data_IF_211792582013
#
_entry.id   IF_211792582013
#
_cell.length_a   1.000
_cell.length_b   1.000
_cell.length_c   1.000
_cell.angle_alpha   90.00
_cell.angle_beta   90.00
_cell.angle_gamma   90.00
#
_symmetry.space_group_name_H-M   'P 1'
#
loop_
_entity.id
_entity.type
_entity.pdbx_description
1 polymer ?
#
# COMPACT_ATOMS: atom_id res chain seq x y z
N UNK A 1 49.36 57.11 17.99
CA UNK A 1 48.81 55.51 17.40
C UNK A 1 48.46 55.25 16.30
N UNK A 2 49.29 54.61 15.50
CA UNK A 2 48.86 54.14 14.08
C UNK A 2 47.84 53.00 13.96
N UNK A 3 46.19 53.68 13.67
CA UNK A 3 45.51 52.49 13.72
C UNK A 3 46.04 51.79 12.63
N UNK A 4 45.82 50.53 12.66
CA UNK A 4 46.31 49.32 11.36
C UNK A 4 44.99 49.15 10.99
N UNK A 5 44.96 49.82 9.51
CA UNK A 5 44.14 49.42 9.05
C UNK A 5 44.12 48.10 8.32
N UNK A 6 43.02 47.40 8.45
CA UNK A 6 42.65 46.05 7.98
C UNK A 6 41.82 45.82 6.34
N UNK A 7 42.86 45.83 5.72
CA UNK A 7 42.33 45.30 3.62
C UNK A 7 40.90 45.07 3.88
N UNK A 8 40.41 45.08 3.57
CA UNK A 8 39.03 44.45 3.59
C UNK A 8 39.06 44.28 1.93
N UNK A 9 39.52 43.17 1.71
CA UNK A 9 39.93 42.68 0.12
C UNK A 9 38.11 42.16 -0.34
N UNK A 10 37.03 43.38 -1.28
CA UNK A 10 36.10 42.91 -1.26
C UNK A 10 35.94 42.15 -3.05
N UNK A 11 35.18 41.10 -2.71
CA UNK A 11 34.91 39.76 -3.57
C UNK A 11 34.15 40.72 -5.22
N UNK A 12 35.12 39.86 -6.21
CA UNK A 12 35.35 40.27 -7.43
C UNK A 12 33.73 39.84 -8.25
N UNK A 13 33.09 40.55 -8.67
CA UNK A 13 31.50 40.27 -9.47
C UNK A 13 31.79 39.12 -10.37
N UNK A 14 33.16 38.64 -11.40
CA UNK A 14 33.63 37.89 -11.59
C UNK A 14 33.46 36.88 -10.91
N UNK A 15 33.90 37.01 -9.54
CA UNK A 15 33.99 35.44 -9.06
C UNK A 15 32.79 34.61 -7.78
N UNK A 16 31.77 35.73 -8.30
CA UNK A 16 30.31 35.49 -7.36
C UNK A 16 29.84 34.27 -8.84
N UNK A 17 29.85 35.71 -10.12
CA UNK A 17 29.49 34.83 -11.11
C UNK A 17 30.19 33.82 -11.68
N UNK A 18 31.40 32.99 -11.19
CA UNK A 18 31.72 31.38 -11.54
C UNK A 18 31.32 30.55 -10.36
N UNK A 19 31.13 31.21 -9.20
CA UNK A 19 30.93 30.41 -7.87
C UNK A 19 29.51 29.66 -8.17
N UNK A 20 28.26 31.12 -9.04
CA UNK A 20 26.90 30.82 -8.95
C UNK A 20 26.52 29.66 -10.35
N UNK A 21 27.37 29.50 -11.23
CA UNK A 21 27.92 29.13 -12.48
C UNK A 21 27.51 27.20 -11.57
N UNK A 22 28.94 27.24 -10.99
CA UNK A 22 29.56 26.50 -10.97
C UNK A 22 28.14 25.08 -9.83
N UNK A 23 27.45 25.77 -8.96
CA UNK A 23 26.63 25.82 -8.46
C UNK A 23 25.28 25.50 -8.75
N UNK A 24 25.43 26.29 -10.00
CA UNK A 24 23.94 25.76 -10.49
C UNK A 24 24.21 24.46 -11.76
N UNK A 25 25.44 24.25 -12.23
CA UNK A 25 25.84 22.84 -12.84
C UNK A 25 25.52 21.88 -11.78
N UNK A 26 26.24 21.74 -10.50
CA UNK A 26 26.02 20.97 -9.65
C UNK A 26 24.52 20.48 -9.10
N UNK A 27 23.62 21.61 -8.98
CA UNK A 27 22.45 21.59 -8.67
C UNK A 27 21.60 20.53 -10.15
N UNK A 28 21.64 21.12 -11.44
CA UNK A 28 20.83 20.67 -12.76
C UNK A 28 21.26 19.23 -12.42
N UNK A 29 22.70 18.45 -12.05
CA UNK A 29 22.91 16.84 -11.71
C UNK A 29 22.17 16.06 -10.64
N UNK A 30 22.46 16.89 -9.49
CA UNK A 30 21.97 16.51 -8.34
C UNK A 30 20.10 15.84 -7.77
N UNK A 31 19.59 17.25 -8.27
CA UNK A 31 17.80 17.28 -8.45
C UNK A 31 17.32 16.39 -9.03
N UNK A 32 17.56 15.44 -10.28
CA UNK A 32 16.84 14.58 -10.65
C UNK A 32 16.92 13.62 -9.72
N UNK A 33 17.82 13.33 -9.64
CA UNK A 33 18.87 11.92 -8.66
C UNK A 33 17.99 12.05 -7.48
N UNK A 34 17.56 13.04 -6.80
CA UNK A 34 17.29 13.06 -5.43
C UNK A 34 15.52 12.29 -5.52
N UNK A 35 15.07 13.17 -6.50
CA UNK A 35 14.28 13.12 -6.84
C UNK A 35 13.38 11.34 -7.23
N UNK A 36 14.77 10.88 -8.04
CA UNK A 36 13.88 9.38 -7.93
C UNK A 36 14.47 8.49 -7.35
N UNK A 37 15.03 9.05 -6.12
CA UNK A 37 15.53 8.44 -4.72
C UNK A 37 14.57 8.31 -3.98
N UNK A 38 13.67 9.48 -3.82
CA UNK A 38 12.78 9.70 -3.27
C UNK A 38 11.49 8.95 -3.18
N UNK A 39 11.34 9.20 -4.49
CA UNK A 39 10.52 7.94 -5.16
C UNK A 39 10.12 6.62 -4.83
N UNK A 40 11.69 6.28 -4.94
CA UNK A 40 11.77 4.59 -4.94
C UNK A 40 11.84 4.15 -3.25
N UNK A 41 12.18 5.33 -2.20
CA UNK A 41 11.86 5.51 -1.07
C UNK A 41 10.61 5.52 -0.44
N UNK A 42 9.95 5.68 -1.14
CA UNK A 42 8.24 5.76 -0.74
C UNK A 42 7.86 4.89 -1.19
N UNK A 43 7.72 3.70 -2.48
CA UNK A 43 7.30 2.42 -2.81
C UNK A 43 8.36 1.47 -1.79
N UNK A 44 9.37 1.43 -0.93
CA UNK A 44 9.99 0.90 0.12
C UNK A 44 8.76 0.75 0.90
N UNK A 45 8.67 2.16 1.61
CA UNK A 45 7.31 2.36 2.71
C UNK A 45 6.08 1.79 2.27
N UNK A 46 5.34 2.12 1.08
CA UNK A 46 4.23 0.94 1.04
C UNK A 46 4.67 -0.33 1.23
N UNK A 47 5.54 -0.87 0.53
CA UNK A 47 6.28 -2.48 0.73
C UNK A 47 5.59 -2.82 1.91
N UNK A 48 6.22 -2.15 2.95
CA UNK A 48 6.80 -2.28 4.44
C UNK A 48 5.49 -2.39 5.15
N UNK A 49 4.58 -1.16 5.05
CA UNK A 49 3.04 -0.68 5.32
C UNK A 49 2.24 -2.26 4.89
N UNK A 50 2.45 -2.29 3.48
CA UNK A 50 1.27 -3.48 3.20
C UNK A 50 1.74 -4.79 3.88
N UNK A 51 3.57 -4.67 4.47
CA UNK A 51 3.90 -6.45 4.88
C UNK A 51 3.14 -6.21 6.27
N UNK A 52 2.96 -4.94 7.25
CA UNK A 52 1.95 -5.05 8.22
C UNK A 52 0.39 -5.34 7.81
N UNK A 53 -0.04 -4.63 7.09
CA UNK A 53 -1.37 -4.99 6.91
C UNK A 53 -1.70 -6.27 6.71
N UNK A 54 -0.83 -7.37 6.01
CA UNK A 54 -0.65 -8.53 5.40
C UNK A 54 -0.70 -9.17 7.06
N UNK A 55 0.03 -8.96 7.64
CA UNK A 55 -0.40 -9.49 9.33
C UNK A 55 -1.38 -9.53 9.98
N UNK A 56 -1.85 -8.19 9.91
CA UNK A 56 -3.29 -7.72 10.20
C UNK A 56 -4.47 -9.05 9.35
N UNK A 57 -4.31 -8.42 8.41
CA UNK A 57 -5.10 -9.52 7.78
C UNK A 57 -5.48 -11.06 7.94
N UNK A 58 -4.04 -11.82 8.37
CA UNK A 58 -4.01 -12.86 9.13
C UNK A 58 -4.30 -13.26 10.18
N UNK A 59 -3.93 -12.27 11.08
CA UNK A 59 -4.63 -12.37 11.99
C UNK A 59 -6.20 -11.97 12.22
N UNK A 60 -6.30 -11.74 12.06
CA UNK A 60 -7.97 -10.80 11.73
C UNK A 60 -8.53 -12.44 10.91
N UNK A 61 -7.93 -13.00 10.10
CA UNK A 61 -8.67 -14.43 9.54
C UNK A 61 -8.92 -15.49 10.64
N UNK A 62 -8.09 -15.60 11.13
CA UNK A 62 -7.38 -16.47 12.61
C UNK A 62 -8.67 -15.91 13.81
N UNK A 63 -8.86 -14.41 14.05
CA UNK A 63 -9.60 -14.51 14.98
C UNK A 63 -11.09 -14.85 14.57
N UNK A 64 -11.60 -14.20 13.70
CA UNK A 64 -12.51 -14.45 12.90
C UNK A 64 -13.24 -16.52 12.83
N UNK A 65 -12.37 -17.11 12.45
CA UNK A 65 -12.52 -18.55 12.35
C UNK A 65 -12.37 -19.14 13.82
N UNK A 66 -11.89 -18.47 14.97
CA UNK A 66 -11.83 -19.10 16.22
C UNK A 66 -13.46 -18.81 16.78
N UNK A 67 -14.00 -17.43 16.60
CA UNK A 67 -15.50 -16.57 16.53
C UNK A 67 -16.34 -17.19 16.13
N UNK A 68 -16.24 -18.47 14.94
CA UNK A 68 -17.32 -18.27 14.17
C UNK A 68 -18.21 -19.32 14.80
N UNK A 69 -19.52 -19.34 14.68
CA UNK A 69 -20.47 -20.50 15.40
C UNK A 69 -20.01 -21.68 15.09
N UNK A 70 -20.19 -22.94 16.50
CA UNK A 70 -20.08 -24.35 15.79
C UNK A 70 -20.74 -25.05 15.06
N UNK A 71 -22.03 -24.23 14.18
CA UNK A 71 -22.41 -24.94 13.01
C UNK A 71 -21.55 -24.61 11.90
N UNK A 72 -20.66 -23.57 11.53
CA UNK A 72 -20.19 -22.86 10.55
C UNK A 72 -18.73 -24.18 10.03
N UNK A 73 -19.04 -23.88 8.80
CA UNK A 73 -17.80 -25.00 8.17
C UNK A 73 -17.02 -24.25 7.22
N UNK A 74 -16.97 -22.82 7.19
CA UNK A 74 -16.00 -22.00 6.93
C UNK A 74 -14.71 -22.32 7.15
N UNK A 75 -13.99 -21.87 5.93
CA UNK A 75 -12.27 -22.44 6.34
C UNK A 75 -11.17 -21.07 6.42
N UNK A 76 -10.38 -21.00 6.60
CA UNK A 76 -9.56 -19.74 6.80
C UNK A 76 -9.05 -19.40 5.50
N UNK A 77 -9.50 -19.98 3.78
CA UNK A 77 -9.49 -19.92 3.18
C UNK A 77 -11.02 -19.17 2.42
N UNK A 78 -12.29 -19.22 3.05
CA UNK A 78 -13.40 -18.48 3.23
C UNK A 78 -12.88 -17.17 3.40
N UNK A 79 -12.79 -16.97 4.60
CA UNK A 79 -12.49 -15.75 5.14
C UNK A 79 -11.37 -14.67 4.25
N UNK A 80 -10.14 -15.66 4.06
CA UNK A 80 -9.02 -14.58 2.85
C UNK A 80 -10.00 -14.02 1.60
N UNK A 81 -10.85 -15.03 1.49
CA UNK A 81 -11.05 -14.90 -0.29
C UNK A 81 -12.26 -13.23 -0.01
N UNK A 82 -12.78 -12.90 0.86
CA UNK A 82 -13.45 -11.69 1.32
C UNK A 82 -12.34 -10.57 1.34
N UNK A 83 -11.28 -11.43 1.54
CA UNK A 83 -10.46 -9.81 1.31
C UNK A 83 -9.77 -9.32 -0.18
N UNK A 84 -9.64 -9.95 -1.22
CA UNK A 84 -9.52 -10.09 -2.47
C UNK A 84 -10.22 -10.36 -3.43
N UNK A 85 -10.31 -9.81 -4.78
CA UNK A 85 -11.04 -10.71 -6.12
C UNK A 85 -10.02 -11.60 -6.66
N UNK A 86 -10.55 -12.49 -7.34
CA UNK A 86 -9.95 -13.32 -8.92
C UNK A 86 -9.99 -12.52 -9.79
N UNK A 87 -8.76 -12.36 -10.42
CA UNK A 87 -8.90 -11.45 -11.46
C UNK A 87 -8.92 -10.30 -11.55
N UNK A 88 -9.37 -9.79 -10.45
CA UNK A 88 -9.46 -8.29 -9.99
C UNK A 88 -8.97 -8.08 -8.75
N UNK A 89 -9.34 -6.62 -8.12
CA UNK A 89 -8.27 -6.15 -6.97
C UNK A 89 -10.04 -5.56 -5.92
N UNK A 90 -9.60 -5.85 -4.29
CA UNK A 90 -10.53 -5.83 -3.87
C UNK A 90 -9.46 -4.40 -3.26
N UNK A 91 -9.95 -3.23 -3.43
CA UNK A 91 -9.27 -1.96 -2.62
C UNK A 91 -9.08 -1.61 -0.97
N UNK A 92 -8.15 -1.76 -0.06
CA UNK A 92 -8.36 -1.96 1.11
C UNK A 92 -8.82 -0.76 1.69
N UNK A 93 -8.90 0.90 0.83
CA UNK A 93 -9.41 1.82 0.98
C UNK A 93 -10.82 1.85 0.76
N UNK A 94 -11.79 0.55 0.27
CA UNK A 94 -12.99 1.09 0.07
C UNK A 94 -13.49 0.66 1.32
N UNK A 95 -14.86 0.96 1.64
CA UNK A 95 -15.40 0.88 2.81
C UNK A 95 -16.83 0.59 2.66
N UNK A 96 -17.15 -0.10 1.56
CA UNK A 96 -18.82 -0.87 1.28
C UNK A 96 -18.63 -2.12 1.89
N UNK A 97 -19.32 -2.81 1.36
CA UNK A 97 -19.56 -4.77 1.93
C UNK A 97 -19.35 -5.43 0.13
N UNK A 98 -18.06 -5.01 -0.33
CA UNK A 98 -17.38 -5.96 -1.12
C UNK A 98 -16.47 -6.61 -0.60
N UNK A 99 -15.60 -5.99 0.80
CA UNK A 99 -14.27 -6.93 0.81
C UNK A 99 -14.38 -6.90 3.01
N UNK A 100 -13.56 -7.20 3.48
CA UNK A 100 -13.60 -7.62 5.08
C UNK A 100 -12.39 -6.14 5.33
N UNK A 101 -11.80 -5.35 4.65
CA UNK A 101 -10.85 -4.66 5.00
C UNK A 101 -11.75 -3.65 5.94
N UNK A 102 -12.72 -2.73 5.60
CA UNK A 102 -12.46 -1.75 6.77
C UNK A 102 -14.28 -1.88 6.37
N UNK A 103 -15.15 -0.76 6.95
CA UNK A 103 -16.58 -0.32 6.58
C UNK A 103 -17.46 -1.53 7.03
N UNK A 104 -18.79 -1.89 6.39
CA UNK A 104 -19.34 -2.59 6.50
C UNK A 104 -18.67 -4.15 6.64
N UNK A 105 -18.86 -4.99 7.26
CA UNK A 105 -18.55 -6.34 7.02
C UNK A 105 -18.91 -7.02 6.06
N UNK A 106 -18.17 -7.75 5.12
CA UNK A 106 -19.16 -8.79 3.69
C UNK A 106 -19.36 -10.27 4.39
N UNK A 107 -20.12 -10.54 4.24
CA UNK A 107 -20.79 -12.25 4.84
C UNK A 107 -19.80 -13.34 4.30
N UNK A 108 -19.41 -13.90 5.24
CA UNK A 108 -18.53 -15.28 4.74
C UNK A 108 -19.23 -16.43 4.61
N UNK A 109 -19.06 -16.73 3.46
CA UNK A 109 -19.61 -18.32 2.80
C UNK A 109 -19.25 -19.06 4.07
N UNK A 110 -20.83 -19.90 4.02
CA UNK A 110 -21.08 -21.10 5.13
C UNK A 110 -20.86 -20.87 6.53
N UNK A 111 -20.65 -19.21 6.65
CA UNK A 111 -20.03 -18.96 8.37
C UNK A 111 -21.68 -18.82 9.33
N UNK A 112 -21.92 -19.87 10.09
CA UNK A 112 -23.33 -20.05 10.87
C UNK A 112 -24.07 -21.02 9.83
N UNK A 113 -25.85 -21.14 10.15
CA UNK A 113 -26.30 -22.46 9.41
C UNK A 113 -26.95 -21.94 8.47
N UNK A 114 -27.23 -21.46 7.40
CA UNK A 114 -27.62 -21.38 6.17
C UNK A 114 -28.46 -19.55 6.24
N UNK A 115 -27.87 -18.33 5.46
CA UNK A 115 -27.14 -18.28 4.45
C UNK A 115 -26.42 -17.53 5.65
N UNK A 116 -24.67 -17.45 5.34
CA UNK A 116 -23.94 -16.65 5.69
C UNK A 116 -23.79 -15.33 6.73
N UNK A 117 -23.08 -15.55 7.68
CA UNK A 117 -23.36 -14.45 8.73
C UNK A 117 -21.75 -13.62 8.43
N UNK A 118 -21.90 -12.44 8.42
CA UNK A 118 -21.03 -11.35 8.40
C UNK A 118 -19.61 -11.75 9.68
N UNK A 119 -18.85 -11.39 9.27
CA UNK A 119 -18.10 -10.99 10.42
C UNK A 119 -17.76 -10.33 11.84
N UNK A 120 -16.81 -10.70 12.80
CA UNK A 120 -17.74 -9.43 13.98
C UNK A 120 -16.53 -8.18 13.81
N UNK A 121 -15.89 -8.25 12.79
CA UNK A 121 -14.78 -6.98 12.87
C UNK A 121 -14.51 -6.92 11.52
N UNK A 122 -13.73 -5.99 11.14
CA UNK A 122 -12.79 -5.89 9.71
C UNK A 122 -11.53 -5.72 10.21
N UNK A 123 -10.67 -6.22 9.24
CA UNK A 123 -9.08 -5.70 8.98
C UNK A 123 -8.61 -4.33 9.78
N UNK A 124 -9.49 -3.32 9.53
CA UNK A 124 -9.43 -2.14 10.50
C UNK A 124 -9.75 -1.94 11.66
N UNK A 125 -10.67 -2.52 11.95
CA UNK A 125 -11.00 -2.60 13.74
C UNK A 125 -10.22 -3.25 14.80
N UNK A 126 -9.56 -4.34 14.03
CA UNK A 126 -8.30 -5.08 15.27
C UNK A 126 -6.97 -4.65 14.95
N UNK A 127 -6.68 -3.68 13.73
CA UNK A 127 -5.73 -2.61 13.66
C UNK A 127 -5.61 -1.93 15.10
N UNK A 128 -4.05 -1.97 15.52
CA UNK A 128 -4.18 -0.70 16.82
C UNK A 128 -4.15 0.70 15.97
N UNK A 129 -4.78 1.13 17.32
CA UNK A 129 -5.31 2.98 16.28
C UNK A 129 -4.27 3.95 16.34
N UNK A 130 -2.90 2.99 17.24
CA UNK A 130 -1.92 3.66 17.66
C UNK A 130 -0.83 3.37 16.37
N UNK A 131 -1.29 2.68 15.87
CA UNK A 131 -0.69 2.44 14.27
C UNK A 131 -1.18 3.19 13.09
N UNK A 132 -1.50 3.98 13.19
CA UNK A 132 -1.87 4.08 11.40
C UNK A 132 -0.51 4.22 10.40
N UNK A 133 -0.66 3.26 9.81
CA UNK A 133 0.31 3.50 8.41
C UNK A 133 -0.44 3.81 7.56
N UNK A 134 0.27 5.09 7.04
CA UNK A 134 0.22 5.70 5.99
C UNK A 134 0.68 6.30 4.31
N UNK A 135 0.20 5.79 3.73
CA UNK A 135 0.24 6.45 1.75
C UNK A 135 1.37 7.35 2.17
N UNK A 136 2.65 7.06 1.82
CA UNK A 136 3.79 8.11 2.01
C UNK A 136 4.10 8.51 0.71
N UNK A 137 2.71 8.61 -0.57
CA UNK A 137 2.68 9.56 -1.74
C UNK A 137 2.13 10.78 -1.19
N UNK A 138 0.81 10.12 -0.73
CA UNK A 138 0.09 12.16 -0.12
C UNK A 138 -0.44 11.89 1.31
N UNK A 139 0.45 10.98 2.80
CA UNK A 139 0.49 11.39 3.83
C UNK A 139 -0.79 10.75 4.23
N UNK A 140 -1.87 10.23 4.06
CA UNK A 140 -3.00 9.86 4.45
C UNK A 140 -3.05 8.52 4.53
N UNK A 141 -4.06 8.21 5.83
CA UNK A 141 -3.86 6.38 5.98
C UNK A 141 -4.32 5.95 5.08
N UNK A 142 -3.85 4.53 4.83
CA UNK A 142 -4.10 3.78 4.18
C UNK A 142 -5.49 3.40 3.72
N UNK A 143 -6.68 3.18 4.78
CA UNK A 143 -7.60 3.23 4.65
C UNK A 143 -8.64 4.01 4.37
N UNK A 144 -8.04 5.26 4.58
CA UNK A 144 -8.63 6.54 3.67
C UNK A 144 -9.10 6.76 2.54
N UNK A 145 -11.12 6.34 2.15
CA UNK A 145 -11.12 6.66 0.83
C UNK A 145 -10.94 7.56 -0.20
N UNK A 146 -9.99 8.59 0.37
CA UNK A 146 -8.68 9.33 -0.26
C UNK A 146 -7.76 8.62 -0.88
N UNK A 147 -7.59 7.58 -0.71
CA UNK A 147 -7.01 6.50 -0.97
C UNK A 147 -7.06 5.31 -2.11
N UNK A 148 -8.95 5.26 -2.76
CA UNK A 148 -9.29 4.66 -2.98
C UNK A 148 -9.61 5.13 -4.58
N UNK A 149 -8.46 4.03 -5.52
CA UNK A 149 -8.62 4.22 -6.83
C UNK A 149 -10.42 3.85 -7.49
N UNK A 150 -10.59 4.99 -8.65
CA UNK A 150 -11.84 4.58 -8.95
C UNK A 150 -11.97 5.45 -10.82
N UNK A 151 -12.39 4.67 -11.73
CA UNK A 151 -12.65 5.28 -13.07
C UNK A 151 -11.26 5.86 -13.23
N UNK A 152 -10.85 6.96 -13.50
CA UNK A 152 -9.40 8.02 -14.09
C UNK A 152 -8.66 7.97 -12.41
N UNK A 153 -10.02 8.03 -11.17
CA UNK A 153 -8.81 8.46 -9.73
C UNK A 153 -7.80 7.22 -9.44
N UNK A 154 -6.63 7.86 -10.00
CA UNK A 154 -5.43 7.20 -9.64
C UNK A 154 -4.81 7.58 -8.77
N UNK A 155 -3.93 6.51 -7.20
CA UNK A 155 -3.32 7.16 -6.49
C UNK A 155 -2.22 6.70 -6.28
N UNK A 156 -0.67 6.69 -6.37
CA UNK A 156 0.14 6.09 -6.03
C UNK A 156 0.22 5.36 -4.90
N UNK A 157 0.72 4.09 -4.48
CA UNK A 157 0.61 3.59 -3.33
C UNK A 157 -0.65 3.33 -2.38
N UNK A 158 -1.52 3.41 -3.18
CA UNK A 158 -2.90 2.86 -2.92
C UNK A 158 -2.68 1.32 -3.18
N UNK A 159 -3.30 0.65 -1.97
CA UNK A 159 -2.87 -1.05 -1.95
C UNK A 159 -4.65 -1.30 -2.11
N UNK A 160 -4.37 -2.79 -3.09
CA UNK A 160 -5.31 -3.72 -2.79
C UNK A 160 -5.45 -4.78 -2.76
N UNK A 161 -5.91 -5.94 -2.33
CA UNK A 161 -5.67 -7.18 -2.34
C UNK A 161 -6.50 -8.24 -3.62
N UNK A 162 -5.91 -9.02 -3.91
CA UNK A 162 -6.15 -9.66 -4.88
C UNK A 162 -5.58 -11.32 -4.53
N UNK A 163 -6.70 -12.49 -5.03
CA UNK A 163 -5.81 -14.06 -4.94
C UNK A 163 -5.87 -14.98 -6.38
N UNK A 164 -5.15 -15.46 -6.42
CA UNK A 164 -5.20 -16.81 -7.85
C UNK A 164 -4.94 -17.65 -7.26
N UNK A 165 -5.54 -18.90 -8.09
CA UNK A 165 -5.29 -19.63 -8.07
C UNK A 165 -3.91 -20.56 -8.61
N UNK A 166 -3.04 -21.22 -7.72
CA UNK A 166 -1.66 -21.50 -7.44
C UNK A 166 -1.70 -23.48 -7.60
N UNK A 167 -2.13 -23.85 -8.61
CA UNK A 167 -2.42 -25.67 -8.31
C UNK A 167 -3.50 -25.91 -7.49
N UNK A 168 -3.15 -26.17 -6.18
CA UNK A 168 -4.43 -26.63 -5.19
C UNK A 168 -4.55 -25.93 -4.14
N UNK A 169 -3.66 -24.68 -4.53
CA UNK A 169 -3.93 -23.26 -3.59
C UNK A 169 -4.38 -22.35 -4.29
N UNK A 170 -4.95 -21.28 -3.04
CA UNK A 170 -5.51 -19.91 -3.58
C UNK A 170 -3.61 -18.98 -2.91
N UNK A 171 -3.58 -18.27 -3.67
CA UNK A 171 -2.23 -17.36 -3.21
C UNK A 171 -2.90 -16.26 -3.51
N UNK A 172 -2.65 -15.47 -1.98
CA UNK A 172 -3.03 -13.95 -1.66
C UNK A 172 -2.17 -13.06 -1.61
N UNK A 173 -1.87 -12.07 -2.22
CA UNK A 173 -1.05 -10.77 -1.87
C UNK A 173 -1.86 -9.40 -1.95
N UNK A 174 -0.84 -8.54 -1.29
CA UNK A 174 -1.39 -7.48 -1.53
C UNK A 174 -0.42 -6.10 -2.69
N UNK A 175 -1.15 -5.78 -3.68
CA UNK A 175 -0.46 -4.71 -4.74
C UNK A 175 -1.08 -3.43 -4.79
N UNK A 176 0.12 -2.55 -5.38
CA UNK A 176 -0.10 -1.38 -5.14
C UNK A 176 -0.08 -0.18 -6.66
N UNK A 177 -0.80 0.61 -6.74
CA UNK A 177 -0.50 1.49 -7.88
C UNK A 177 0.67 2.29 -7.73
N UNK A 178 1.57 2.48 -9.22
CA UNK A 178 2.82 2.69 -9.45
C UNK A 178 2.69 4.57 -9.31
N UNK A 179 3.24 5.34 -9.71
CA UNK A 179 3.49 6.84 -10.11
C UNK A 179 3.04 7.06 -11.40
N UNK A 180 3.50 5.94 -12.56
CA UNK A 180 3.38 5.96 -13.92
C UNK A 180 1.72 5.32 -14.00
N UNK A 181 1.30 5.09 -13.41
CA UNK A 181 -0.42 4.59 -13.11
C UNK A 181 -1.42 5.34 -13.81
N UNK A 182 -2.05 4.62 -15.13
CA UNK A 182 -2.63 5.74 -16.58
C UNK A 182 -4.41 5.10 -16.40
N UNK A 183 -4.40 4.04 -15.58
CA UNK A 183 -5.26 2.84 -15.05
C UNK A 183 -5.92 2.85 -14.11
N UNK A 184 -6.74 2.66 -13.03
CA UNK A 184 -6.46 1.84 -11.64
C UNK A 184 -6.19 0.15 -11.91
N UNK A 185 -6.06 -0.19 -12.79
CA UNK A 185 -5.14 -1.70 -13.10
C UNK A 185 -4.26 -1.40 -13.30
N UNK A 186 -3.44 -0.39 -13.15
CA UNK A 186 -2.16 -0.06 -13.57
C UNK A 186 -1.29 -0.08 -12.24
N UNK A 187 -0.44 -1.64 -11.84
CA UNK A 187 0.17 -1.73 -10.78
C UNK A 187 1.99 -1.29 -10.70
N UNK A 188 2.31 -1.55 -9.76
CA UNK A 188 3.86 -1.29 -9.65
C UNK A 188 4.64 -2.01 -9.69
N UNK A 189 5.91 -2.14 -10.64
CA UNK A 189 7.19 -2.95 -10.68
C UNK A 189 6.24 -4.41 -10.99
N UNK A 190 6.01 -4.49 -12.51
CA UNK A 190 5.17 -5.71 -13.10
C UNK A 190 4.00 -6.80 -11.92
N UNK A 191 3.47 -5.85 -11.14
CA UNK A 191 2.52 -6.38 -9.94
C UNK A 191 0.98 -6.83 -11.01
N UNK A 192 0.13 -7.07 -10.68
CA UNK A 192 -0.96 -7.26 -11.42
C UNK A 192 -1.79 -8.73 -10.64
N UNK A 193 -2.51 -8.97 -11.20
CA UNK A 193 -3.83 -10.24 -10.76
C UNK A 193 -3.57 -11.24 -11.39
N UNK A 194 -2.41 -11.75 -11.87
CA UNK A 194 -2.46 -12.88 -12.62
C UNK A 194 -1.09 -13.48 -11.46
N UNK A 195 -1.20 -14.83 -11.56
CA UNK A 195 -0.68 -15.48 -10.62
C UNK A 195 1.44 -14.79 -10.33
N UNK A 196 1.88 -14.43 -11.45
CA UNK A 196 3.62 -13.64 -11.86
C UNK A 196 3.13 -12.69 -10.81
N UNK A 197 2.19 -11.55 -11.30
CA UNK A 197 1.28 -10.10 -10.85
C UNK A 197 1.90 -10.55 -9.14
N UNK A 198 1.37 -11.30 -8.86
CA UNK A 198 1.07 -11.34 -7.39
C UNK A 198 2.07 -11.71 -6.57
N UNK A 199 2.58 -12.62 -7.28
CA UNK A 199 3.99 -12.82 -6.73
C UNK A 199 5.04 -12.02 -6.86
N UNK A 200 4.78 -10.60 -7.32
CA UNK A 200 5.91 -9.34 -7.24
C UNK A 200 4.92 -8.46 -6.51
N UNK A 201 3.83 -8.23 -5.63
CA UNK A 201 3.57 -7.88 -5.01
C UNK A 201 3.82 -8.68 -3.58
N UNK A 202 3.05 -8.33 -2.62
CA UNK A 202 3.07 -8.78 -0.99
C UNK A 202 2.52 -9.56 -0.46
N UNK A 203 3.17 -10.45 -0.30
CA UNK A 203 2.73 -11.79 -0.23
C UNK A 203 1.88 -11.76 1.65
N UNK A 204 0.52 -12.03 1.64
CA UNK A 204 -0.64 -12.56 2.91
C UNK A 204 -0.55 -14.21 3.18
N UNK A 205 -0.52 -14.98 2.02
CA UNK A 205 -1.30 -16.32 2.70
C UNK A 205 -1.18 -17.35 1.19
N UNK A 206 -1.07 -18.59 1.41
CA UNK A 206 -1.24 -19.67 0.44
C UNK A 206 -2.06 -20.63 1.48
N UNK A 207 -3.65 -20.91 0.64
CA UNK A 207 -4.56 -21.50 1.45
C UNK A 207 -5.06 -22.71 0.46
N UNK A 208 -5.03 -23.75 0.85
CA UNK A 208 -6.31 -24.65 0.21
C UNK A 208 -7.58 -24.14 -0.12
N UNK A 209 -8.27 -24.12 -1.25
CA UNK A 209 -9.62 -23.97 -0.93
C UNK A 209 -10.36 -25.09 -0.21
#
# INVERSE_FOLDING_TARGET
MKFKQNSQTGFTLIEVMVVVFIVGLILAMVLPRAMRASVDTKYQLVRQGATEIAAWANEWARREITLQPETAVSTLNDYMQTLGDSGSVDWIAASDNTSNWQGTPEKIPTRGSAPNDVPSTTVKDIMPQDKVIKNPFNGLYMFSGNNLPSGTNIFPGALGCAYVADGVYNYYALIFQGTDATSVTDFYANMGTSLEGLRSGVYINRLRP
#
